data_IF_634996542637
#
_entry.id   IF_634996542637
#
_cell.length_a   1.000
_cell.length_b   1.000
_cell.length_c   1.000
_cell.angle_alpha   90.00
_cell.angle_beta   90.00
_cell.angle_gamma   90.00
#
_symmetry.space_group_name_H-M   'P 1'
#
loop_
_entity.id
_entity.type
_entity.pdbx_description
1 polymer ?
#
# COMPACT_ATOMS: atom_id res chain seq x y z
N UNK A 1 12.73 17.57 14.62
CA UNK A 1 11.70 16.40 13.08
C UNK A 1 12.22 15.33 13.77
N UNK A 2 11.09 14.50 14.14
CA UNK A 2 11.20 13.15 14.31
C UNK A 2 12.15 12.23 13.53
N UNK A 3 13.03 11.52 14.13
CA UNK A 3 13.57 11.23 13.40
C UNK A 3 13.99 9.39 13.50
N UNK A 4 13.31 9.35 15.12
CA UNK A 4 13.78 7.79 15.51
C UNK A 4 11.94 7.55 16.22
N UNK A 5 11.34 6.62 15.90
CA UNK A 5 10.07 6.68 16.38
C UNK A 5 9.51 5.28 17.05
N UNK A 6 8.77 4.82 18.10
CA UNK A 6 8.23 3.69 18.58
C UNK A 6 6.80 3.62 17.69
N UNK A 7 6.78 2.48 17.23
CA UNK A 7 5.72 1.49 17.09
C UNK A 7 5.30 0.48 17.77
N UNK A 8 4.05 -0.21 17.60
CA UNK A 8 3.84 -1.48 17.74
C UNK A 8 4.78 -2.41 17.75
N UNK A 9 5.64 -2.62 16.36
CA UNK A 9 6.11 -4.03 16.57
C UNK A 9 8.42 -3.53 16.91
N UNK A 10 8.34 -2.28 17.27
CA UNK A 10 9.92 -1.74 17.67
C UNK A 10 10.12 -0.43 17.48
N UNK A 11 11.17 0.30 17.23
CA UNK A 11 11.84 1.36 17.03
C UNK A 11 12.22 1.37 15.66
N UNK A 12 12.08 2.37 14.89
CA UNK A 12 11.99 2.77 13.39
C UNK A 12 13.09 4.21 13.16
N UNK A 13 14.32 3.83 12.21
CA UNK A 13 14.89 5.28 12.33
C UNK A 13 14.32 5.55 10.53
N UNK A 14 14.29 6.98 10.25
CA UNK A 14 13.96 7.21 9.26
C UNK A 14 15.49 8.45 8.94
N UNK A 15 15.28 8.70 7.95
CA UNK A 15 16.53 10.04 7.50
C UNK A 15 15.50 11.31 6.80
N UNK A 16 16.26 12.71 6.51
CA UNK A 16 15.99 13.46 6.43
C UNK A 16 15.36 13.36 4.68
N UNK A 17 14.26 13.88 4.06
CA UNK A 17 13.82 13.80 2.96
C UNK A 17 14.99 15.26 2.13
N UNK A 18 14.64 15.43 0.78
CA UNK A 18 15.44 15.94 0.07
C UNK A 18 15.35 17.55 0.63
N UNK A 19 14.30 18.11 1.60
CA UNK A 19 13.96 19.08 2.44
C UNK A 19 14.38 18.40 3.57
N UNK A 20 15.30 18.69 4.76
CA UNK A 20 15.61 18.24 5.84
C UNK A 20 14.64 18.34 6.76
N UNK A 21 13.84 19.23 6.56
CA UNK A 21 12.41 19.68 7.37
C UNK A 21 10.90 18.33 7.09
N UNK A 22 11.50 17.40 6.79
CA UNK A 22 10.70 16.70 6.32
C UNK A 22 11.61 15.07 6.74
N UNK A 23 10.73 14.10 7.28
CA UNK A 23 11.46 13.03 7.35
C UNK A 23 11.28 12.25 6.82
N UNK A 24 11.34 11.25 5.84
CA UNK A 24 11.13 9.56 5.14
C UNK A 24 11.51 8.44 6.15
N UNK A 25 10.90 7.47 5.98
CA UNK A 25 10.58 6.12 6.69
C UNK A 25 10.08 5.22 5.57
N UNK A 26 11.29 4.38 4.70
CA UNK A 26 11.01 3.93 3.89
C UNK A 26 11.05 2.53 4.08
N UNK A 27 10.46 1.41 3.69
CA UNK A 27 10.67 -0.30 3.91
C UNK A 27 9.66 -0.35 5.45
N UNK A 28 9.05 0.02 5.46
CA UNK A 28 8.53 -0.35 6.99
C UNK A 28 7.61 -1.50 6.79
N UNK A 29 8.03 -2.77 7.47
CA UNK A 29 7.01 -3.68 7.08
C UNK A 29 5.80 -3.63 7.83
N UNK A 30 4.33 -3.80 7.84
CA UNK A 30 3.27 -3.73 8.36
C UNK A 30 2.69 -5.69 7.77
N UNK A 31 3.17 -6.25 7.87
CA UNK A 31 2.45 -7.91 7.75
C UNK A 31 3.87 -8.77 7.89
N UNK A 32 3.78 -9.96 8.01
CA UNK A 32 4.48 -11.11 7.80
C UNK A 32 4.90 -11.54 5.98
N UNK A 33 5.97 -11.61 5.39
CA UNK A 33 6.14 -11.82 4.18
C UNK A 33 5.34 -13.09 3.89
N UNK A 34 4.42 -12.38 2.47
CA UNK A 34 3.37 -13.57 2.22
C UNK A 34 3.89 -14.54 1.42
N UNK A 35 5.19 -15.39 1.96
CA UNK A 35 6.01 -16.38 1.34
C UNK A 35 5.65 -17.81 1.69
N UNK A 36 5.94 -19.02 0.96
CA UNK A 36 5.62 -20.20 1.53
C UNK A 36 3.85 -20.40 2.32
N UNK A 37 3.78 -21.04 3.37
CA UNK A 37 2.31 -21.09 3.80
C UNK A 37 1.89 -20.12 3.71
N UNK A 38 2.09 -18.21 3.61
CA UNK A 38 1.61 -16.95 3.90
C UNK A 38 1.23 -16.89 2.46
N UNK A 39 1.48 -17.84 1.14
CA UNK A 39 1.20 -17.14 -0.14
C UNK A 39 -0.46 -17.93 -0.15
N UNK A 40 -0.91 -16.50 -0.64
CA UNK A 40 -2.39 -16.74 -1.06
C UNK A 40 -3.37 -16.98 0.24
N UNK A 41 -2.82 -16.14 1.36
CA UNK A 41 -3.05 -16.31 2.68
C UNK A 41 -3.41 -14.72 3.08
N UNK A 42 -4.79 -14.17 3.86
CA UNK A 42 -4.61 -13.15 4.71
C UNK A 42 -3.50 -12.71 5.03
N UNK A 43 -3.29 -11.51 5.45
CA UNK A 43 -1.69 -10.92 5.62
C UNK A 43 -1.64 -11.12 6.96
N UNK A 44 -0.91 -11.85 7.44
CA UNK A 44 -0.04 -12.04 8.77
C UNK A 44 0.59 -11.45 9.61
N UNK A 45 0.36 -11.12 11.12
CA UNK A 45 1.11 -9.88 12.38
C UNK A 45 2.81 -10.23 11.74
N UNK A 46 3.38 -8.89 11.93
CA UNK A 46 4.50 -8.56 11.50
C UNK A 46 5.02 -9.21 13.25
N UNK A 47 6.23 -10.03 13.36
CA UNK A 47 6.77 -10.33 14.27
C UNK A 47 7.87 -8.61 15.20
N UNK A 48 7.90 -8.66 15.98
CA UNK A 48 8.30 -7.75 16.83
C UNK A 48 10.07 -7.23 16.71
N UNK A 49 10.69 -6.55 16.49
CA UNK A 49 12.51 -6.51 16.83
C UNK A 49 12.81 -6.04 17.71
N UNK A 50 14.14 -6.30 17.95
CA UNK A 50 15.21 -5.88 18.85
C UNK A 50 15.26 -4.45 18.00
N UNK A 51 16.10 -3.67 18.98
CA UNK A 51 17.01 -2.69 18.54
C UNK A 51 16.13 -1.65 17.75
N UNK A 52 16.60 -1.14 16.41
CA UNK A 52 16.39 -0.17 15.44
C UNK A 52 15.92 -0.21 14.46
N UNK A 53 15.09 -0.74 13.74
CA UNK A 53 15.01 -0.95 12.30
C UNK A 53 15.31 0.49 11.26
N UNK A 54 16.28 0.62 10.64
CA UNK A 54 16.33 1.34 9.56
C UNK A 54 15.74 1.81 8.45
N UNK A 55 15.04 2.55 8.35
CA UNK A 55 14.01 2.45 7.57
C UNK A 55 14.36 3.57 6.71
N UNK A 56 15.53 3.43 5.88
CA UNK A 56 16.17 4.35 4.58
C UNK A 56 15.70 4.17 3.75
N UNK A 57 15.85 2.85 2.96
CA UNK A 57 15.52 2.43 1.41
C UNK A 57 14.04 1.98 1.05
N UNK A 58 13.70 1.88 0.30
CA UNK A 58 12.34 1.26 -0.25
C UNK A 58 12.38 -0.13 -0.01
N UNK A 59 11.49 -0.92 0.00
CA UNK A 59 11.64 -2.47 0.13
C UNK A 59 11.25 -3.00 -1.17
N UNK A 60 11.76 -4.42 -1.41
CA UNK A 60 11.34 -4.83 -3.06
C UNK A 60 9.82 -4.90 -3.48
N UNK A 61 9.62 -4.69 -4.57
CA UNK A 61 7.55 -4.21 -5.01
C UNK A 61 7.17 -5.85 -5.09
N UNK A 62 6.19 -5.92 -5.60
CA UNK A 62 5.28 -7.09 -5.57
C UNK A 62 5.93 -7.68 -6.89
N UNK A 63 5.95 -9.17 -7.55
CA UNK A 63 6.63 -9.72 -8.62
C UNK A 63 5.20 -9.12 -9.29
N UNK A 64 5.84 -8.68 -10.62
CA UNK A 64 5.15 -8.65 -11.52
C UNK A 64 6.09 -8.32 -12.66
N UNK A 65 5.12 -8.23 -14.29
CA UNK A 65 5.78 -7.58 -15.48
C UNK A 65 6.86 -6.78 -15.24
N UNK A 66 7.80 -6.85 -15.97
CA UNK A 66 8.83 -5.06 -15.67
C UNK A 66 8.45 -4.55 -17.39
N UNK A 67 7.60 -3.84 -17.41
CA UNK A 67 7.31 -2.98 -18.84
C UNK A 67 8.77 -2.19 -18.76
N UNK A 68 9.58 -2.05 -18.25
CA UNK A 68 10.30 -1.35 -18.94
C UNK A 68 11.53 -2.03 -19.35
N UNK A 69 11.57 -3.20 -19.50
CA UNK A 69 11.65 -4.27 -20.75
C UNK A 69 11.62 -3.64 -22.05
N UNK A 70 10.46 -3.51 -22.08
CA UNK A 70 9.74 -3.35 -23.58
C UNK A 70 9.82 -2.00 -23.62
N UNK A 71 11.06 -1.49 -24.89
CA UNK A 71 11.39 -0.06 -24.97
C UNK A 71 10.61 0.67 -26.11
N UNK A 72 9.49 0.00 -26.24
CA UNK A 72 8.26 0.95 -27.19
C UNK A 72 7.07 1.08 -26.49
N UNK A 73 6.98 0.44 -24.79
CA UNK A 73 6.15 1.01 -24.17
C UNK A 73 6.10 1.78 -23.44
N UNK A 74 4.65 2.95 -24.01
CA UNK A 74 5.02 4.27 -23.45
C UNK A 74 4.74 4.56 -22.24
N UNK A 75 4.12 4.00 -21.62
CA UNK A 75 3.74 3.85 -19.89
C UNK A 75 5.27 3.91 -19.29
N UNK A 76 5.73 2.88 -19.63
CA UNK A 76 6.90 2.58 -18.71
C UNK A 76 7.69 3.77 -18.86
N UNK A 77 7.93 4.27 -20.15
CA UNK A 77 8.71 5.56 -20.46
C UNK A 77 8.15 6.62 -19.77
N UNK A 78 7.04 7.13 -19.78
CA UNK A 78 6.26 8.37 -18.86
C UNK A 78 6.00 7.93 -17.85
N UNK A 79 6.11 6.37 -16.77
CA UNK A 79 6.17 6.65 -15.52
C UNK A 79 7.78 6.41 -15.01
N UNK A 80 8.55 6.08 -16.23
CA UNK A 80 10.02 6.06 -15.72
C UNK A 80 10.33 5.23 -14.83
N UNK A 81 9.96 4.05 -15.31
CA UNK A 81 9.64 2.57 -14.56
C UNK A 81 10.73 1.79 -14.68
N UNK A 82 11.64 2.07 -13.00
CA UNK A 82 12.84 1.38 -13.06
C UNK A 82 12.97 0.02 -13.81
N UNK A 83 13.97 -0.21 -14.59
CA UNK A 83 14.39 -1.45 -15.27
C UNK A 83 14.51 -2.57 -14.32
N UNK A 84 15.59 -2.18 -13.34
CA UNK A 84 16.39 -2.81 -12.19
C UNK A 84 15.05 -3.07 -10.88
N UNK A 85 14.52 -2.36 -10.55
CA UNK A 85 14.06 -2.50 -9.00
C UNK A 85 13.99 -3.92 -8.81
N UNK A 86 14.13 -4.21 -7.59
CA UNK A 86 14.09 -5.10 -7.09
C UNK A 86 12.38 -6.01 -6.77
N UNK A 87 12.05 -6.99 -6.93
CA UNK A 87 11.05 -7.38 -6.85
C UNK A 87 11.12 -8.69 -5.58
N UNK A 88 10.13 -9.03 -5.27
CA UNK A 88 9.67 -10.19 -3.94
C UNK A 88 8.47 -10.22 -3.62
N UNK A 89 8.17 -11.62 -3.62
CA UNK A 89 7.16 -11.61 -2.78
C UNK A 89 6.82 -11.04 -1.60
N UNK A 90 8.16 -10.95 -0.39
CA UNK A 90 7.93 -10.33 0.42
C UNK A 90 8.47 -8.86 -0.08
N UNK A 91 6.87 -8.62 -0.41
CA UNK A 91 6.57 -6.96 -0.46
C UNK A 91 5.63 -6.33 0.37
N UNK A 92 5.14 -6.75 1.75
CA UNK A 92 4.45 -6.18 2.11
C UNK A 92 4.67 -4.95 2.84
N UNK A 93 5.45 -3.78 2.69
CA UNK A 93 5.76 -2.59 3.53
C UNK A 93 4.98 -1.41 3.00
N UNK A 94 5.56 -0.52 4.19
CA UNK A 94 5.00 1.04 3.36
C UNK A 94 5.94 1.70 4.09
N UNK A 95 5.64 3.44 3.26
CA UNK A 95 6.87 4.35 3.48
C UNK A 95 5.66 5.70 4.27
N UNK A 96 6.62 6.33 4.56
CA UNK A 96 5.60 7.31 5.48
C UNK A 96 6.80 8.97 5.58
N UNK A 97 6.38 9.65 4.65
CA UNK A 97 6.87 10.85 4.97
C UNK A 97 5.99 11.72 6.26
N UNK A 98 7.10 12.68 6.72
CA UNK A 98 6.17 13.43 7.79
C UNK A 98 6.95 14.98 7.91
N UNK A 99 6.05 16.13 8.53
CA UNK A 99 6.66 16.90 8.78
C UNK A 99 7.16 17.21 10.28
N UNK A 100 6.37 16.47 10.93
CA UNK A 100 5.72 16.69 12.46
C UNK A 100 7.74 16.63 13.33
N UNK A 101 7.62 17.84 14.62
CA UNK A 101 8.83 17.71 15.00
C UNK A 101 8.60 16.98 16.58
N UNK A 102 7.40 16.44 16.57
CA UNK A 102 6.95 15.66 17.73
C UNK A 102 5.70 14.75 17.79
N UNK A 103 5.06 13.86 18.26
CA UNK A 103 4.19 13.01 18.22
C UNK A 103 2.77 13.41 18.47
N UNK A 104 2.75 14.93 18.92
CA UNK A 104 1.60 15.26 19.99
C UNK A 104 1.13 16.64 18.92
N UNK A 105 1.52 16.85 17.60
CA UNK A 105 1.26 17.12 16.86
C UNK A 105 -0.32 16.84 16.08
N UNK A 106 -0.52 15.95 16.16
CA UNK A 106 -2.02 15.55 15.47
C UNK A 106 -1.87 15.94 14.25
N UNK A 107 -1.44 15.30 12.97
CA UNK A 107 -1.39 16.17 11.54
C UNK A 107 -2.15 15.74 10.69
N UNK A 108 -3.05 15.61 9.87
CA UNK A 108 -3.35 15.09 8.75
C UNK A 108 -2.89 13.96 8.70
N UNK A 109 -3.29 12.82 8.15
CA UNK A 109 -3.05 11.75 7.35
C UNK A 109 -3.71 11.54 5.79
N UNK A 110 -2.45 11.51 4.74
CA UNK A 110 -3.43 11.00 3.52
C UNK A 110 -2.60 9.37 3.31
N UNK A 111 -3.51 8.30 2.60
CA UNK A 111 -2.58 6.97 2.64
C UNK A 111 -3.12 7.08 1.28
N UNK A 112 -1.99 6.34 0.19
CA UNK A 112 -2.04 6.49 -0.93
C UNK A 112 -2.26 4.61 -1.20
N UNK A 113 -2.89 4.21 -2.40
CA UNK A 113 -2.67 3.14 -3.10
C UNK A 113 -2.79 3.56 -4.18
N UNK A 114 -1.82 2.94 -5.06
CA UNK A 114 -1.49 3.20 -6.30
C UNK A 114 -1.82 2.17 -7.17
N UNK A 115 -2.34 2.58 -8.64
CA UNK A 115 -2.78 2.18 -9.83
C UNK A 115 -2.18 1.19 -10.92
N UNK A 116 -2.06 0.71 -11.62
CA UNK A 116 -1.59 -0.14 -12.44
C UNK A 116 -2.54 -1.63 -12.65
N UNK A 117 -4.25 -1.73 -12.66
CA UNK A 117 -4.63 -2.30 -13.07
C UNK A 117 -4.87 -3.81 -11.97
N UNK A 118 -4.09 -3.83 -10.97
CA UNK A 118 -3.83 -4.63 -9.78
C UNK A 118 -3.15 -5.61 -10.57
N UNK A 119 -2.14 -5.11 -11.61
CA UNK A 119 -1.22 -6.54 -12.16
C UNK A 119 0.01 -5.57 -11.69
N UNK A 120 0.42 -4.33 -12.01
CA UNK A 120 1.21 -3.72 -12.22
C UNK A 120 1.46 -2.67 -11.05
N UNK A 121 3.17 -1.70 -10.54
CA UNK A 121 2.85 -0.51 -9.93
C UNK A 121 3.27 -1.02 -8.51
N UNK A 122 4.21 0.06 -7.63
CA UNK A 122 4.95 0.10 -6.74
C UNK A 122 4.97 1.40 -5.91
N UNK A 123 4.87 1.42 -4.49
CA UNK A 123 5.13 2.50 -4.06
C UNK A 123 6.29 3.13 -4.24
N UNK A 124 7.08 3.11 -4.98
CA UNK A 124 8.51 4.00 -4.66
C UNK A 124 9.06 4.48 -6.52
N UNK A 125 7.56 4.64 -7.33
CA UNK A 125 7.25 5.37 -8.33
C UNK A 125 7.41 6.46 -8.38
N UNK A 126 8.31 7.69 -8.60
CA UNK A 126 8.78 8.92 -8.82
C UNK A 126 7.68 9.47 -8.13
N UNK A 127 6.85 9.84 -9.09
CA UNK A 127 4.96 10.49 -8.99
C UNK A 127 4.59 10.21 -7.81
N UNK A 128 5.13 9.39 -6.92
CA UNK A 128 4.10 8.93 -5.64
C UNK A 128 5.35 9.34 -4.25
N UNK A 129 5.98 10.04 -4.45
CA UNK A 129 7.13 10.61 -3.24
C UNK A 129 6.00 11.58 -2.58
N UNK A 130 5.84 10.81 -1.45
CA UNK A 130 5.18 11.82 -0.22
C UNK A 130 5.81 13.25 -0.20
N UNK A 131 7.17 13.95 -0.03
CA UNK A 131 7.86 14.78 0.69
C UNK A 131 6.79 15.71 0.28
N UNK A 132 7.03 16.26 -0.93
CA UNK A 132 6.01 17.28 -1.76
C UNK A 132 4.65 18.11 -1.17
N UNK A 133 3.87 16.36 -0.41
CA UNK A 133 2.51 16.76 0.14
C UNK A 133 3.17 16.79 1.59
N UNK A 134 3.78 16.12 2.44
CA UNK A 134 4.55 16.43 3.57
C UNK A 134 4.72 18.03 3.74
N UNK A 135 5.59 18.37 2.80
CA UNK A 135 5.82 19.60 2.93
C UNK A 135 4.17 20.89 3.53
N UNK A 136 2.76 20.06 2.89
CA UNK A 136 1.71 21.26 3.46
C UNK A 136 1.57 20.76 4.77
N UNK A 137 2.03 20.01 5.63
CA UNK A 137 1.62 19.88 6.99
C UNK A 137 0.99 18.78 7.05
N UNK A 138 0.91 17.84 6.19
CA UNK A 138 0.52 16.28 6.13
C UNK A 138 1.35 15.40 6.41
N UNK A 139 0.92 14.59 7.10
CA UNK A 139 1.92 13.33 7.19
C UNK A 139 1.45 11.88 5.99
N UNK A 140 2.26 11.50 4.97
CA UNK A 140 1.82 11.00 3.73
C UNK A 140 2.18 9.71 4.34
N UNK A 141 1.75 8.73 3.51
CA UNK A 141 1.78 6.98 3.50
C UNK A 141 1.40 6.54 2.13
N UNK A 142 2.80 5.59 2.08
CA UNK A 142 1.97 5.24 0.64
C UNK A 142 2.07 3.33 0.92
N UNK A 143 1.43 2.76 0.17
CA UNK A 143 1.33 1.19 0.96
C UNK A 143 1.36 0.35 -0.43
N UNK A 144 2.13 -0.68 -0.40
CA UNK A 144 2.44 -1.52 -1.24
C UNK A 144 1.27 -3.07 -0.95
N UNK A 145 1.08 -4.11 -2.02
CA UNK A 145 0.34 -4.37 -2.02
C UNK A 145 0.72 -5.82 -2.74
N UNK A 146 0.20 -7.05 -3.12
CA UNK A 146 0.61 -7.87 -3.79
C UNK A 146 -0.59 -7.48 -5.17
N UNK A 147 0.27 -7.77 -6.35
CA UNK A 147 -0.49 -7.92 -7.23
C UNK A 147 -0.99 -9.38 -7.93
N UNK A 148 -1.22 -9.19 -9.49
CA UNK A 148 -1.78 -10.69 -10.27
C UNK A 148 -2.45 -11.63 -9.63
N UNK A 149 -1.32 -12.53 -9.85
CA UNK A 149 -1.93 -13.74 -9.53
C UNK A 149 -1.40 -14.21 -7.81
N UNK A 150 -0.52 -13.54 -7.72
CA UNK A 150 0.24 -13.49 -6.13
C UNK A 150 -1.06 -12.40 -5.37
N UNK A 151 -1.82 -11.96 -5.67
CA UNK A 151 -2.57 -10.48 -5.24
C UNK A 151 -4.19 -10.74 -5.09
N UNK A 152 -4.46 -12.05 -6.24
CA UNK A 152 -5.73 -11.53 -6.67
C UNK A 152 -6.04 -13.24 -7.41
N UNK A 153 -5.36 -14.25 -7.37
CA UNK A 153 -5.91 -15.73 -7.58
C UNK A 153 -6.91 -16.15 -6.80
N UNK A 154 -8.04 -16.42 -7.70
CA UNK A 154 -9.51 -17.00 -7.10
C UNK A 154 -9.21 -18.76 -7.50
N UNK A 155 -9.07 -19.58 -6.41
CA UNK A 155 -9.34 -21.01 -7.21
C UNK A 155 -9.78 -21.83 -6.02
N UNK A 156 -10.94 -22.52 -5.89
CA UNK A 156 -12.02 -23.30 -4.96
C UNK A 156 -10.82 -24.09 -3.93
N UNK A 157 -9.47 -24.84 -4.08
CA UNK A 157 -9.05 -25.66 -3.45
C UNK A 157 -8.39 -23.99 -2.46
N UNK A 158 -7.79 -23.12 -2.59
CA UNK A 158 -7.12 -21.88 -2.17
C UNK A 158 -8.65 -21.49 -1.10
N UNK A 159 -9.70 -21.49 -1.94
CA UNK A 159 -10.90 -21.16 -0.54
C UNK A 159 -11.55 -21.83 0.48
N UNK A 160 -11.10 -23.40 0.29
CA UNK A 160 -11.29 -24.58 1.06
C UNK A 160 -10.48 -24.75 2.25
N UNK A 161 -9.16 -24.17 2.03
CA UNK A 161 -8.01 -24.00 2.63
C UNK A 161 -7.96 -22.78 3.72
N UNK A 162 -8.73 -21.94 3.64
CA UNK A 162 -9.02 -20.15 3.87
C UNK A 162 -9.95 -19.77 3.61
N UNK A 163 -11.34 -20.51 4.12
CA UNK A 163 -12.73 -19.53 3.57
C UNK A 163 -12.81 -18.67 4.01
N UNK A 164 -12.36 -18.04 5.37
CA UNK A 164 -12.72 -16.64 5.55
C UNK A 164 -11.90 -15.70 5.23
N UNK A 165 -11.20 -15.56 4.39
CA UNK A 165 -10.47 -15.12 3.07
C UNK A 165 -10.13 -15.54 1.74
N UNK A 166 -10.91 -16.16 0.84
CA UNK A 166 -11.01 -16.91 0.18
C UNK A 166 -10.30 -16.21 -1.09
N UNK A 167 -10.30 -14.99 -1.58
CA UNK A 167 -9.60 -14.39 -2.36
C UNK A 167 -8.99 -12.73 -2.16
N UNK A 168 -8.78 -12.13 -3.16
CA UNK A 168 -8.60 -10.80 -2.72
C UNK A 168 -7.72 -10.35 -2.08
N UNK A 169 -6.13 -10.83 -2.18
CA UNK A 169 -5.22 -10.61 -1.23
C UNK A 169 -4.79 -9.92 -0.94
N UNK A 170 -4.40 -9.12 -2.30
CA UNK A 170 -4.28 -7.60 -2.47
C UNK A 170 -4.99 -6.16 -1.41
N UNK A 171 -6.24 -6.83 -1.76
CA UNK A 171 -7.09 -5.92 -1.18
C UNK A 171 -6.76 -5.65 0.23
N UNK A 172 -6.89 -7.15 1.30
CA UNK A 172 -6.69 -7.55 2.42
C UNK A 172 -5.44 -6.87 2.47
N UNK A 173 -3.95 -6.55 1.92
CA UNK A 173 -2.71 -6.50 2.21
C UNK A 173 -2.92 -4.46 2.71
N UNK A 174 -4.24 -3.99 1.33
CA UNK A 174 -4.34 -2.77 2.10
C UNK A 174 -5.18 -2.24 3.10
N UNK A 175 -6.00 -3.42 3.22
CA UNK A 175 -6.66 -3.54 4.46
C UNK A 175 -5.42 -3.18 5.95
N UNK A 176 -4.82 -4.37 6.19
CA UNK A 176 -3.60 -4.56 6.88
C UNK A 176 -2.88 -3.48 6.78
N UNK A 177 -2.05 -2.19 6.13
CA UNK A 177 -1.81 -1.26 5.82
C UNK A 177 -2.78 -0.38 6.55
N UNK A 178 -3.78 -0.25 6.16
CA UNK A 178 -4.63 0.85 6.72
C UNK A 178 -4.95 0.52 8.20
N UNK A 179 -4.96 -0.39 9.12
CA UNK A 179 -5.05 -0.92 10.73
C UNK A 179 -3.82 -0.56 11.00
N UNK A 180 -2.00 -1.18 10.37
CA UNK A 180 -1.40 -0.28 10.81
C UNK A 180 -1.41 1.28 11.05
N UNK A 181 -1.74 2.11 10.32
CA UNK A 181 -1.64 3.34 10.08
C UNK A 181 -2.20 3.66 11.02
N UNK A 182 -3.43 3.17 10.99
CA UNK A 182 -4.99 3.49 12.68
C UNK A 182 -3.85 3.38 14.12
N UNK A 183 -3.30 2.10 13.83
CA UNK A 183 -2.69 2.20 15.74
C UNK A 183 -1.01 2.70 15.59
N UNK A 184 -0.39 2.86 14.89
CA UNK A 184 0.80 3.61 14.58
C UNK A 184 0.99 5.16 14.45
N UNK A 185 0.26 5.62 13.74
CA UNK A 185 0.63 7.10 12.81
C UNK A 185 0.56 7.90 13.82
N UNK A 186 0.15 7.91 14.96
CA UNK A 186 0.63 9.17 15.93
C UNK A 186 1.84 8.97 16.52
N UNK A 187 2.26 8.21 16.54
CA UNK A 187 4.16 8.07 16.60
C UNK A 187 4.67 8.67 15.53
N UNK A 188 4.60 9.32 14.25
CA UNK A 188 5.29 9.92 13.66
C UNK A 188 4.25 11.54 13.08
N UNK A 189 3.49 11.71 14.37
CA UNK A 189 3.21 13.05 14.49
C UNK A 189 1.67 13.17 13.69
N UNK A 190 0.77 12.05 13.49
CA UNK A 190 -0.55 11.88 12.57
C UNK A 190 -1.71 11.61 13.56
N UNK A 191 -2.30 11.68 13.31
CA UNK A 191 -3.85 11.90 13.93
C UNK A 191 -4.46 10.34 13.42
N UNK A 192 -4.70 9.66 14.46
CA UNK A 192 -4.98 8.48 13.40
C UNK A 192 -6.58 8.51 13.32
N UNK A 193 -7.30 9.65 14.04
CA UNK A 193 -9.05 10.25 13.60
C UNK A 193 -8.79 11.20 12.94
N UNK A 194 -8.12 11.70 11.91
CA UNK A 194 -7.80 12.50 10.69
C UNK A 194 -7.40 11.72 9.41
N UNK A 195 -7.50 10.66 8.94
CA UNK A 195 -7.27 9.48 7.88
C UNK A 195 -8.01 9.79 6.36
N UNK A 196 -7.23 10.49 5.74
CA UNK A 196 -7.91 10.59 4.25
C UNK A 196 -6.93 9.46 3.21
N UNK A 197 -8.24 8.57 2.96
CA UNK A 197 -7.47 7.45 1.89
C UNK A 197 -7.44 7.44 0.16
N UNK A 198 -6.46 7.69 -0.70
CA UNK A 198 -6.81 8.24 -1.89
C UNK A 198 -6.01 6.98 -2.98
N UNK A 199 -6.69 6.68 -3.92
CA UNK A 199 -5.83 6.42 -5.04
C UNK A 199 -6.25 6.72 -6.17
N UNK A 200 -5.15 6.11 -7.19
CA UNK A 200 -6.08 6.25 -8.89
C UNK A 200 -5.89 5.39 -9.82
N UNK A 201 -6.39 5.40 -10.50
CA UNK A 201 -6.92 4.06 -11.87
C UNK A 201 -7.36 2.73 -10.85
N UNK A 202 -6.89 1.87 -10.36
CA UNK A 202 -7.05 0.63 -9.90
C UNK A 202 -6.62 1.13 -8.06
N UNK A 203 -5.87 1.85 -7.93
CA UNK A 203 -5.92 2.72 -6.80
C UNK A 203 -6.94 3.28 -6.40
N UNK A 204 -7.75 3.95 -7.34
CA UNK A 204 -9.03 4.43 -6.64
C UNK A 204 -10.05 3.53 -6.50
N UNK A 205 -10.00 2.51 -7.14
CA UNK A 205 -10.93 1.22 -6.79
C UNK A 205 -10.81 1.03 -6.16
N UNK A 206 -9.45 0.73 -5.48
CA UNK A 206 -9.49 -0.12 -4.00
C UNK A 206 -9.87 1.14 -3.10
N UNK A 207 -9.61 2.54 -3.30
CA UNK A 207 -11.01 3.29 -2.19
C UNK A 207 -11.80 2.76 -2.41
N UNK A 208 -12.60 2.55 -3.44
CA UNK A 208 -13.90 2.43 -3.82
C UNK A 208 -14.34 1.25 -3.01
N UNK A 209 -13.50 0.27 -2.73
CA UNK A 209 -13.96 -1.05 -2.45
C UNK A 209 -13.49 -0.61 -0.65
N UNK A 210 -12.47 -0.12 0.03
CA UNK A 210 -12.55 0.08 1.09
C UNK A 210 -13.81 1.05 1.79
N UNK A 211 -14.36 1.78 0.98
CA UNK A 211 -15.50 2.14 1.11
C UNK A 211 -16.81 1.68 0.99
N UNK A 212 -16.70 0.59 0.67
CA UNK A 212 -17.73 -0.24 0.49
C UNK A 212 -17.77 -1.72 1.73
N UNK A 213 -16.62 -1.65 2.35
CA UNK A 213 -16.17 -3.36 2.98
C UNK A 213 -16.85 -2.50 4.50
N UNK A 214 -17.82 -3.37 5.14
CA UNK A 214 -17.67 -3.06 6.82
C UNK A 214 -16.50 -3.06 7.08
N UNK A 215 -16.02 -4.00 7.04
CA UNK A 215 -14.57 -4.72 7.52
C UNK A 215 -13.51 -3.32 8.01
N UNK A 216 -13.65 -2.29 7.24
CA UNK A 216 -12.79 -1.04 7.16
C UNK A 216 -13.70 0.17 8.22
N UNK A 217 -14.95 -0.15 8.72
CA UNK A 217 -15.28 1.15 9.63
C UNK A 217 -14.71 1.73 10.62
N UNK A 218 -13.97 2.65 10.49
CA UNK A 218 -13.48 3.37 11.67
C UNK A 218 -12.03 3.31 11.24
N UNK A 219 -11.38 2.73 10.42
CA UNK A 219 -10.25 2.92 9.45
C UNK A 219 -9.60 4.09 9.37
N UNK A 220 -10.71 4.89 8.39
CA UNK A 220 -10.35 6.18 7.66
C UNK A 220 -11.55 7.22 8.20
N UNK A 221 -11.50 8.17 7.77
CA UNK A 221 -12.61 9.49 7.61
C UNK A 221 -13.10 10.37 6.29
N UNK A 222 -11.49 9.73 5.30
CA UNK A 222 -12.59 10.80 3.79
C UNK A 222 -11.53 10.04 2.89
N UNK A 223 -11.96 10.07 1.73
CA UNK A 223 -11.66 9.26 0.28
C UNK A 223 -11.77 10.18 -0.85
N UNK A 224 -10.26 10.11 -1.46
CA UNK A 224 -9.96 10.79 -2.54
C UNK A 224 -10.13 9.77 -3.69
N UNK A 225 -11.48 9.21 -4.83
CA UNK A 225 -10.92 8.40 -5.84
C UNK A 225 -10.29 8.95 -7.13
N UNK A 226 -9.48 8.87 -7.69
CA UNK A 226 -8.66 9.50 -8.79
C UNK A 226 -9.08 8.33 -10.18
N UNK A 227 -10.53 8.74 -10.80
CA UNK A 227 -10.42 7.48 -12.18
C UNK A 227 -10.54 6.09 -11.56
N UNK A 228 -11.35 5.93 -10.32
CA UNK A 228 -11.28 4.49 -10.33
C UNK A 228 -12.90 3.78 -10.29
N UNK A 229 -13.43 4.21 -11.02
CA UNK A 229 -14.94 3.73 -10.68
C UNK A 229 -14.74 2.43 -11.76
N UNK A 230 -15.17 1.25 -11.16
CA UNK A 230 -15.06 0.09 -12.38
C UNK A 230 -16.24 -0.86 -12.10
N UNK A 231 -17.24 -0.93 -11.11
CA UNK A 231 -18.16 -1.50 -10.96
C UNK A 231 -19.33 -0.25 -11.18
N UNK A 232 -20.41 -0.98 -11.66
CA UNK A 232 -21.07 -1.49 -12.45
C UNK A 232 -21.46 -0.67 -13.38
N UNK A 233 -20.75 0.30 -13.99
CA UNK A 233 -20.90 1.63 -14.73
C UNK A 233 -20.45 0.80 -16.43
N UNK A 234 -19.79 -0.73 -16.26
CA UNK A 234 -19.56 -0.93 -17.67
C UNK A 234 -20.34 -2.16 -18.09
N UNK A 235 -20.97 -1.99 -19.17
CA UNK A 235 -21.82 -3.03 -19.80
C UNK A 235 -20.49 -4.25 -20.00
N UNK A 236 -20.96 -5.19 -19.56
CA UNK A 236 -20.18 -6.71 -18.97
C UNK A 236 -19.43 -7.10 -20.38
N UNK A 237 -19.94 -6.17 -21.53
CA UNK A 237 -19.23 -6.59 -22.98
C UNK A 237 -17.80 -5.22 -23.16
N UNK A 238 -17.79 -4.79 -21.89
CA UNK A 238 -16.65 -4.04 -22.28
C UNK A 238 -15.24 -4.42 -21.21
N UNK A 239 -15.22 -5.06 -20.34
CA UNK A 239 -14.48 -5.36 -19.11
C UNK A 239 -15.04 -6.81 -18.79
N UNK A 240 -15.12 -8.08 -19.44
CA UNK A 240 -15.71 -9.09 -19.46
C UNK A 240 -14.96 -10.35 -18.62
N UNK A 241 -13.97 -9.54 -17.85
CA UNK A 241 -12.99 -10.24 -17.30
C UNK A 241 -12.10 -9.91 -15.78
N UNK A 242 -13.40 -8.67 -15.13
CA UNK A 242 -13.23 -8.24 -14.14
C UNK A 242 -14.37 -8.68 -12.78
N UNK A 243 -15.09 -9.44 -13.20
CA UNK A 243 -16.39 -9.77 -12.81
C UNK A 243 -16.64 -11.30 -12.88
N UNK A 244 -15.50 -12.30 -12.90
CA UNK A 244 -15.77 -13.64 -12.83
C UNK A 244 -16.16 -14.27 -11.62
N UNK A 245 -16.86 -15.21 -11.56
CA UNK A 245 -17.35 -16.27 -10.23
C UNK A 245 -16.52 -16.87 -9.80
N UNK A 246 -16.11 -17.81 -8.49
CA UNK A 246 -15.28 -18.29 -8.42
C UNK A 246 -15.50 -19.81 -9.47
N UNK A 247 -16.33 -20.43 -9.82
CA UNK A 247 -16.53 -20.82 -11.42
C UNK A 247 -16.58 -20.58 -12.06
N UNK A 248 -16.38 -19.46 -12.77
CA UNK A 248 -15.79 -19.47 -13.79
C UNK A 248 -14.31 -18.71 -13.94
N UNK A 249 -13.76 -18.37 -13.07
CA UNK A 249 -12.13 -18.81 -12.44
C UNK A 249 -11.10 -19.85 -12.43
#
# INVERSE_FOLDING_TARGET
MLRVVRTENGLIRGLPAADPRITSFKGIPFAAPPTGENRWRAPQPVKDWDGVLNAFEFAPISLQANSALDKNNIYAREWHVDPDIPMSEDCLYLNVWTPARSADEKLPVYVWFFGGGFQVGYTSEMEFDGERIARRGIVVVTVNYRLNTFGFLCHPEITAEAPEAPANFGLLDQQAGLRWVKRNIAAFGGDPDNITIGGQSAGGGSVLYHLTSPKNAGLFNRAIIQSGIFAPLYPDNMMPRMNMTLEEA
#
